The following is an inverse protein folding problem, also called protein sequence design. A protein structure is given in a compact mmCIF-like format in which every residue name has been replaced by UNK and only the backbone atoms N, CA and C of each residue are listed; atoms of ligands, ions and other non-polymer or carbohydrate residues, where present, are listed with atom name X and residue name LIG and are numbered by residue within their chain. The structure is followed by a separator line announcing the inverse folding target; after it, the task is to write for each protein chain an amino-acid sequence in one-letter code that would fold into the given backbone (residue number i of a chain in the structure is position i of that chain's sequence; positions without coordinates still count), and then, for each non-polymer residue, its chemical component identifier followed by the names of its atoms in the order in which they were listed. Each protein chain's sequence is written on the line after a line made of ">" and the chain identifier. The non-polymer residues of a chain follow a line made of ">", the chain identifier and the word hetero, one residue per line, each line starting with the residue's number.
data_IF_434598542053
#
_entry.id   IF_434598542053
#
_cell.length_a   1.000
_cell.length_b   1.000
_cell.length_c   1.000
_cell.angle_alpha   90.00
_cell.angle_beta   90.00
_cell.angle_gamma   90.00
#
_symmetry.space_group_name_H-M   'P 1'
#
loop_
_entity.id
_entity.type
_entity.pdbx_description
1 polymer ?
#
# COMPACT_ATOMS: atom_id res chain seq x y z
N UNK A 1 -6.87 -19.14 -11.15
CA UNK A 1 -6.83 -17.80 -10.91
C UNK A 1 -7.64 -17.15 -10.19
N UNK A 2 -7.03 -16.09 -9.37
CA UNK A 2 -8.08 -15.90 -8.26
C UNK A 2 -8.78 -14.73 -9.01
N UNK A 3 -8.24 -14.23 -10.13
CA UNK A 3 -8.82 -13.14 -10.86
C UNK A 3 -10.04 -13.07 -11.71
N UNK A 4 -10.97 -14.71 -11.59
CA UNK A 4 -11.45 -15.09 -12.95
C UNK A 4 -12.97 -14.87 -12.78
N UNK A 5 -13.76 -13.27 -12.24
CA UNK A 5 -15.00 -13.40 -12.31
C UNK A 5 -15.24 -13.86 -10.51
N UNK A 6 -14.26 -13.98 -10.32
CA UNK A 6 -14.65 -14.23 -8.67
C UNK A 6 -14.57 -13.26 -7.28
N UNK A 7 -15.71 -13.28 -6.90
CA UNK A 7 -15.96 -11.75 -5.64
C UNK A 7 -14.80 -11.91 -4.42
N UNK A 8 -13.52 -12.11 -4.89
CA UNK A 8 -12.64 -12.04 -3.99
C UNK A 8 -12.20 -10.37 -3.72
N UNK A 9 -11.57 -9.87 -2.82
CA UNK A 9 -11.32 -8.78 -2.71
C UNK A 9 -9.68 -8.97 -2.39
N UNK A 10 -8.61 -7.66 -3.11
CA UNK A 10 -7.30 -7.03 -2.97
C UNK A 10 -7.10 -6.22 -1.82
N UNK A 11 -6.64 -6.22 -1.00
CA UNK A 11 -6.27 -5.11 -0.37
C UNK A 11 -4.75 -5.35 0.54
N UNK A 12 -4.51 -3.79 0.74
CA UNK A 12 -2.69 -3.26 0.82
C UNK A 12 -2.76 -3.41 2.20
N UNK A 13 -1.57 -3.93 2.86
CA UNK A 13 -1.30 -3.68 4.22
C UNK A 13 -0.17 -2.67 4.07
N UNK A 14 -0.32 -1.18 4.81
CA UNK A 14 0.98 -0.14 5.16
C UNK A 14 0.61 0.11 6.46
N UNK A 15 2.13 0.34 6.93
CA UNK A 15 2.15 1.36 8.32
C UNK A 15 1.95 2.42 8.11
N UNK A 16 1.85 3.14 9.30
CA UNK A 16 1.85 4.78 9.46
C UNK A 16 3.46 5.13 9.90
N UNK A 17 3.82 6.42 9.92
CA UNK A 17 4.81 6.97 10.32
C UNK A 17 5.25 6.56 11.88
N UNK A 18 4.19 6.13 12.85
CA UNK A 18 4.20 5.63 13.97
C UNK A 18 4.16 4.10 13.89
N UNK A 19 3.70 3.36 12.82
CA UNK A 19 3.83 2.31 12.81
C UNK A 19 2.41 1.43 13.27
N UNK A 20 1.57 2.13 13.66
CA UNK A 20 0.20 1.64 13.19
C UNK A 20 -0.34 1.33 11.50
N UNK A 21 -0.77 -0.24 11.85
CA UNK A 21 -0.91 -1.16 10.56
C UNK A 21 -2.57 -0.24 9.89
N UNK A 22 -2.92 -0.43 8.74
CA UNK A 22 -3.74 0.05 8.56
C UNK A 22 -4.00 -1.19 7.00
N UNK A 23 -5.33 -1.69 6.80
CA UNK A 23 -5.48 -2.48 5.62
C UNK A 23 -6.35 -1.17 4.89
N UNK A 24 -5.98 -1.03 3.40
CA UNK A 24 -6.73 -0.29 2.15
C UNK A 24 -6.94 -1.18 1.35
N UNK A 25 -8.48 -1.10 1.08
CA UNK A 25 -8.82 -1.69 -0.49
C UNK A 25 -8.69 -1.63 -1.70
N UNK A 26 -7.72 -2.24 -2.37
CA UNK A 26 -8.18 -2.07 -3.53
C UNK A 26 -8.88 -2.36 -4.47
N UNK A 27 -10.34 -3.07 -4.02
CA UNK A 27 -11.27 -3.56 -4.67
C UNK A 27 -11.90 -4.94 -5.13
N UNK A 28 -12.88 -5.39 -5.68
CA UNK A 28 -13.11 -6.77 -5.63
C UNK A 28 -11.91 -7.31 -7.21
N UNK A 29 -12.00 -8.43 -7.42
CA UNK A 29 -11.19 -9.24 -8.33
C UNK A 29 -11.78 -10.13 -9.38
N UNK A 30 -12.96 -9.46 -9.29
CA UNK A 30 -14.60 -10.11 -10.19
C UNK A 30 -14.15 -9.19 -11.59
N UNK A 31 -13.14 -9.69 -12.32
CA UNK A 31 -12.45 -9.24 -13.47
C UNK A 31 -12.21 -10.74 -14.57
N UNK A 32 -11.87 -10.40 -15.64
CA UNK A 32 -10.91 -11.11 -16.56
C UNK A 32 -10.51 -10.18 -17.00
N UNK A 33 -8.97 -10.85 -17.42
CA UNK A 33 -7.79 -10.21 -17.78
C UNK A 33 -7.01 -9.01 -16.95
N UNK A 34 -6.60 -8.66 -17.55
CA UNK A 34 -5.75 -7.28 -16.48
C UNK A 34 -6.24 -6.01 -16.12
N UNK A 35 -6.14 -5.85 -14.74
CA UNK A 35 -7.05 -4.57 -14.31
C UNK A 35 -5.96 -4.18 -13.62
N UNK A 36 -6.00 -2.62 -13.32
CA UNK A 36 -5.28 -1.22 -13.01
C UNK A 36 -6.00 -1.15 -11.45
N UNK A 37 -5.31 -1.70 -10.71
CA UNK A 37 -6.17 -1.21 -9.02
C UNK A 37 -5.98 -0.35 -8.35
N UNK A 38 -6.39 0.68 -7.78
CA UNK A 38 -5.56 1.56 -6.90
C UNK A 38 -6.52 2.12 -6.17
N UNK A 39 -5.70 2.35 -4.93
CA UNK A 39 -6.14 3.06 -3.83
C UNK A 39 -5.57 4.30 -2.72
N UNK A 40 -6.34 4.94 -2.80
CA UNK A 40 -5.88 6.55 -2.40
C UNK A 40 -4.89 6.30 -0.43
N UNK A 41 -4.02 7.13 -0.58
CA UNK A 41 -3.79 6.46 0.96
C UNK A 41 -4.59 8.04 1.53
N UNK A 42 -5.53 7.79 2.49
CA UNK A 42 -6.23 8.59 3.70
C UNK A 42 -6.06 9.19 4.03
N UNK A 43 -5.92 10.45 4.56
CA UNK A 43 -5.18 11.79 5.25
C UNK A 43 -4.92 11.62 6.56
N UNK A 44 -6.01 9.94 7.75
CA UNK A 44 -5.31 9.99 8.49
C UNK A 44 -4.27 9.01 8.51
N UNK A 45 -3.51 8.44 7.92
CA UNK A 45 -2.24 7.90 7.95
C UNK A 45 -1.22 9.48 7.47
N UNK A 46 -0.61 8.85 9.28
CA UNK A 46 0.60 10.07 8.93
C UNK A 46 1.82 9.53 8.33
N UNK A 47 2.46 10.36 7.81
CA UNK A 47 3.30 10.03 6.89
C UNK A 47 4.30 10.55 7.34
N UNK A 48 4.64 11.89 7.87
CA UNK A 48 5.56 12.80 8.48
C UNK A 48 5.39 13.07 9.95
N UNK A 49 5.75 13.69 10.90
CA UNK A 49 6.31 14.25 11.84
C UNK A 49 7.33 15.70 11.66
N UNK A 50 7.12 16.77 12.11
CA UNK A 50 8.39 17.63 12.29
C UNK A 50 9.04 17.84 13.06
N UNK A 51 8.59 16.73 14.20
CA UNK A 51 9.80 16.66 15.28
C UNK A 51 10.68 15.27 15.10
N UNK A 52 10.44 14.43 14.20
CA UNK A 52 11.14 13.51 13.88
C UNK A 52 11.94 13.52 12.22
N UNK A 53 12.40 14.18 11.80
CA UNK A 53 12.89 13.73 10.18
C UNK A 53 13.66 13.11 9.66
N UNK A 54 14.19 12.36 10.83
CA UNK A 54 15.25 11.22 10.47
C UNK A 54 14.50 9.92 9.68
N UNK A 55 12.84 9.82 9.88
CA UNK A 55 12.05 9.34 9.20
C UNK A 55 10.43 9.27 8.28
N UNK A 56 10.51 9.13 7.18
CA UNK A 56 9.12 9.31 6.45
C UNK A 56 8.62 8.87 5.48
N UNK A 57 7.29 9.35 5.29
CA UNK A 57 6.40 8.47 4.38
C UNK A 57 5.68 7.09 5.03
N UNK A 58 5.11 6.14 4.42
CA UNK A 58 4.42 4.99 4.76
C UNK A 58 5.58 3.71 4.47
N UNK A 59 5.54 2.50 5.12
CA UNK A 59 5.73 1.49 4.81
C UNK A 59 5.10 0.50 4.09
N UNK A 60 5.21 -0.30 3.24
CA UNK A 60 4.27 -1.19 2.76
C UNK A 60 4.60 -2.08 3.23
N UNK A 61 3.63 -3.05 3.34
CA UNK A 61 3.85 -4.52 5.09
C UNK A 61 3.49 -5.81 3.87
N UNK A 62 2.55 -4.94 2.94
CA UNK A 62 2.04 -6.67 1.63
C UNK A 62 0.83 -6.57 0.92
N UNK A 63 0.55 -7.59 0.53
CA UNK A 63 -0.68 -7.84 0.11
C UNK A 63 -1.94 -8.63 0.81
N UNK A 64 -2.96 -8.57 0.82
CA UNK A 64 -3.88 -9.28 0.98
C UNK A 64 -5.46 -9.55 0.62
N UNK A 65 -5.38 -11.17 0.49
CA UNK A 65 -6.70 -11.45 -0.71
C UNK A 65 -7.48 -12.28 0.18
N UNK A 66 -8.12 -11.21 0.28
CA UNK A 66 -9.45 -11.47 1.25
C UNK A 66 -10.57 -12.73 -0.06
N UNK A 67 -10.27 -14.25 0.44
CA UNK A 67 -10.93 -15.34 -0.08
C UNK A 67 -12.79 -14.92 0.05
N UNK A 68 -13.53 -15.27 -0.64
CA UNK A 68 -15.13 -15.67 -0.53
C UNK A 68 -15.01 -16.84 -0.62
N UNK A 69 -15.55 -17.46 0.98
CA UNK A 69 -15.27 -18.73 1.25
C UNK A 69 -16.55 -19.77 0.38
N UNK A 70 -17.42 -19.11 -0.50
CA UNK A 70 -18.77 -19.64 -1.28
C UNK A 70 -17.80 -19.64 -2.20
N UNK A 71 -16.62 -19.44 -3.02
CA UNK A 71 -16.13 -19.05 -4.33
C UNK A 71 -15.10 -19.87 -4.01
N UNK A 72 -14.51 -20.20 -3.34
CA UNK A 72 -12.91 -20.08 -2.48
C UNK A 72 -12.62 -21.87 -2.38
N UNK A 73 -12.89 -22.38 -3.46
CA UNK A 73 -12.55 -23.97 -4.14
C UNK A 73 -11.45 -24.28 -4.91
N UNK A 74 -10.29 -25.23 -4.35
CA UNK A 74 -8.92 -25.71 -5.15
C UNK A 74 -8.08 -24.77 -4.79
N UNK A 75 -7.09 -24.97 -5.83
CA UNK A 75 -5.96 -23.90 -5.42
C UNK A 75 -5.84 -22.78 -6.47
N UNK A 76 -5.10 -21.77 -5.92
CA UNK A 76 -5.22 -20.43 -6.94
C UNK A 76 -4.01 -19.80 -6.84
N UNK A 77 -3.63 -19.33 -8.39
CA UNK A 77 -2.85 -18.21 -8.58
C UNK A 77 -2.99 -17.08 -9.27
N UNK A 78 -2.65 -16.19 -8.52
CA UNK A 78 -2.88 -14.49 -8.53
C UNK A 78 -1.10 -13.98 -9.35
N UNK A 79 -1.31 -13.05 -10.17
CA UNK A 79 -0.50 -12.88 -10.75
C UNK A 79 -0.50 -11.31 -10.42
N UNK A 80 0.81 -10.33 -9.96
CA UNK A 80 0.85 -8.76 -9.87
C UNK A 80 1.64 -8.71 -10.69
N UNK A 81 1.31 -7.01 -11.73
CA UNK A 81 2.42 -6.53 -12.54
C UNK A 81 2.38 -4.73 -12.39
N UNK A 82 3.38 -4.10 -12.57
CA UNK A 82 3.35 -2.90 -12.85
C UNK A 82 2.74 -1.87 -11.26
N UNK A 83 3.63 -2.51 -10.10
CA UNK A 83 3.28 -1.91 -8.57
C UNK A 83 4.11 -1.18 -8.55
N UNK A 84 3.29 0.40 -8.72
CA UNK A 84 4.40 1.13 -8.04
C UNK A 84 3.39 1.97 -7.17
N UNK A 85 3.87 3.16 -6.61
CA UNK A 85 3.60 4.52 -5.80
C UNK A 85 3.47 5.55 -6.17
N UNK A 86 2.61 6.57 -5.93
CA UNK A 86 2.84 8.03 -6.76
C UNK A 86 3.08 8.38 -4.96
N UNK A 87 4.18 10.01 -5.47
CA UNK A 87 4.15 9.93 -3.93
C UNK A 87 5.12 11.79 -4.06
N UNK A 88 4.98 12.46 -3.11
CA UNK A 88 5.64 14.10 -3.08
C UNK A 88 7.15 13.50 -2.94
N UNK A 89 8.39 14.25 -3.69
CA UNK A 89 9.68 13.72 -3.72
C UNK A 89 9.87 15.32 -3.16
N UNK A 90 9.17 16.38 -2.86
CA UNK A 90 9.30 18.01 -2.37
C UNK A 90 10.47 17.52 -1.38
N UNK A 91 9.66 16.73 0.05
CA UNK A 91 10.23 16.83 1.04
C UNK A 91 11.22 16.56 1.32
N UNK A 92 12.30 15.08 0.16
CA UNK A 92 13.23 14.13 0.64
C UNK A 92 14.00 15.05 -0.43
N UNK A 93 13.90 16.25 -0.92
CA UNK A 93 15.52 17.17 -1.87
C UNK A 93 15.74 18.21 -0.63
N UNK A 94 15.34 18.57 -0.15
CA UNK A 94 15.60 19.37 1.28
C UNK A 94 16.80 19.25 1.98
N UNK A 95 17.43 18.02 2.32
CA UNK A 95 18.35 17.74 2.92
C UNK A 95 19.54 17.71 2.22
N UNK A 96 20.72 18.31 2.31
CA UNK A 96 22.29 18.12 1.66
C UNK A 96 22.33 17.42 2.80
N UNK A 97 23.75 16.35 1.87
CA UNK A 97 24.61 15.55 2.65
C UNK A 97 25.35 15.75 3.99
N UNK A 98 25.53 16.86 3.97
CA UNK A 98 26.40 17.38 4.85
C UNK A 98 25.24 18.41 6.08
N UNK A 99 23.82 17.92 5.56
CA UNK A 99 23.11 18.72 6.82
C UNK A 99 23.05 18.00 7.85
N UNK A 100 23.91 18.86 9.08
CA UNK A 100 23.13 18.56 10.63
C UNK A 100 22.10 18.18 10.99
N UNK A 101 22.04 16.78 11.92
CA UNK A 101 20.85 16.55 12.00
C UNK A 101 20.03 17.02 12.82
N UNK A 102 19.07 18.04 12.88
CA UNK A 102 19.25 18.70 14.15
C UNK A 102 17.74 18.27 14.70
N UNK A 103 17.85 16.96 14.63
CA UNK A 103 16.77 15.85 16.03
C UNK A 103 16.77 16.65 17.36
N UNK A 104 16.07 17.51 17.72
CA UNK A 104 16.14 17.79 19.10
C UNK A 104 15.24 16.48 19.92
#
# INVERSE_FOLDING_TARGET
>A
VVGRNYNHELKIIVADFYGNRAELSLGRLNFSGWRKLSVAIPPRLVQSDFHYTAKEGLKFMGLKVVCNPAEAFGTYYIYFDDVSAETDLFSMKSRDEDDVDDGW
#
